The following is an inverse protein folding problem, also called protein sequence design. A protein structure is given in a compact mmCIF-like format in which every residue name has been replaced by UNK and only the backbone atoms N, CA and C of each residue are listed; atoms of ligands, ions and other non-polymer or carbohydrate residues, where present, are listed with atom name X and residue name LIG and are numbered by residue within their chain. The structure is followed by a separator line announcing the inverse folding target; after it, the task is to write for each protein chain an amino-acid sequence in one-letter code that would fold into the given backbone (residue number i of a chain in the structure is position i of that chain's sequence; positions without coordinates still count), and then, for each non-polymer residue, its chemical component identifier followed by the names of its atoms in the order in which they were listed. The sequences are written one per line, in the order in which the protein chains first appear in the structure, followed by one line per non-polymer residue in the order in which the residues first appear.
data_IF_710656847821
#
_entry.id   IF_710656847821
#
_cell.length_a   1.000
_cell.length_b   1.000
_cell.length_c   1.000
_cell.angle_alpha   90.00
_cell.angle_beta   90.00
_cell.angle_gamma   90.00
#
_symmetry.space_group_name_H-M   'P 1'
#
loop_
_entity.id
_entity.type
_entity.pdbx_description
1 polymer ?
#
# COMPACT_ATOMS: atom_id res chain seq x y z
N UNK A 1 3.34 18.73 -16.81
CA UNK A 1 4.03 17.38 -16.50
C UNK A 1 3.61 16.79 -15.47
N UNK A 2 2.70 15.62 -15.61
CA UNK A 2 1.81 15.19 -14.27
C UNK A 2 2.73 14.44 -13.25
N UNK A 3 2.41 14.15 -12.10
CA UNK A 3 2.66 13.50 -11.31
C UNK A 3 1.32 12.99 -10.37
N UNK A 4 1.90 11.10 -10.78
CA UNK A 4 0.73 10.36 -9.82
C UNK A 4 1.21 9.77 -8.62
N UNK A 5 0.89 10.32 -7.37
CA UNK A 5 1.75 9.71 -6.74
C UNK A 5 0.83 8.81 -5.18
N UNK A 6 1.11 7.59 -5.05
CA UNK A 6 0.79 6.44 -4.18
C UNK A 6 1.69 6.69 -2.82
N UNK A 7 0.68 7.10 -1.99
CA UNK A 7 0.68 7.60 -0.49
C UNK A 7 0.73 6.08 0.44
N UNK A 8 1.52 4.82 0.35
CA UNK A 8 1.10 3.80 0.87
C UNK A 8 1.97 3.65 2.43
N UNK A 9 1.56 2.89 3.42
CA UNK A 9 2.12 2.70 4.74
C UNK A 9 3.69 2.04 4.39
N UNK A 10 3.59 1.25 3.89
CA UNK A 10 5.19 0.83 3.52
C UNK A 10 6.26 1.14 2.62
N UNK A 11 5.56 1.90 1.63
CA UNK A 11 6.25 2.86 0.48
C UNK A 11 5.18 3.71 -0.81
N UNK A 12 5.84 5.33 -0.59
CA UNK A 12 5.80 5.85 -1.46
C UNK A 12 6.63 5.69 -3.25
N UNK A 13 5.34 5.87 -3.88
CA UNK A 13 5.50 5.63 -5.38
C UNK A 13 5.00 6.78 -5.81
N UNK A 14 6.11 7.47 -7.04
CA UNK A 14 5.71 8.68 -7.64
C UNK A 14 5.74 8.39 -9.04
N UNK A 15 5.06 7.71 -10.27
CA UNK A 15 4.81 7.91 -11.71
C UNK A 15 4.79 9.20 -12.04
N UNK A 16 5.47 9.31 -13.15
CA UNK A 16 5.43 10.22 -14.60
C UNK A 16 5.79 9.56 -15.57
N UNK A 17 5.63 10.12 -16.47
CA UNK A 17 5.21 9.52 -18.06
C UNK A 17 6.29 8.24 -18.83
N UNK A 18 7.59 8.91 -18.21
CA UNK A 18 8.83 8.28 -18.38
C UNK A 18 9.58 7.61 -17.33
N UNK A 19 8.97 7.79 -16.23
CA UNK A 19 9.64 7.41 -14.73
C UNK A 19 8.86 6.94 -13.85
N UNK A 20 9.60 5.84 -12.96
CA UNK A 20 8.63 5.55 -11.51
C UNK A 20 10.05 5.51 -10.93
N UNK A 21 9.40 6.60 -9.61
CA UNK A 21 10.57 6.44 -8.12
C UNK A 21 9.62 5.62 -7.12
N UNK A 22 10.64 4.99 -6.67
CA UNK A 22 9.80 4.43 -5.31
C UNK A 22 10.91 4.92 -3.88
N UNK A 23 10.14 4.90 -2.76
CA UNK A 23 10.70 5.42 -1.46
C UNK A 23 10.44 4.43 -0.35
N UNK A 24 11.44 3.29 0.10
CA UNK A 24 10.04 3.38 1.39
C UNK A 24 9.62 4.17 2.70
N UNK A 25 8.53 3.76 2.97
CA UNK A 25 8.47 5.24 4.05
C UNK A 25 8.91 4.33 5.69
N UNK A 26 9.53 4.97 6.04
CA UNK A 26 10.48 4.29 7.07
C UNK A 26 11.92 5.10 7.49
N UNK A 27 11.84 5.12 8.98
CA UNK A 27 13.35 6.08 9.01
C UNK A 27 13.76 5.78 10.95
N UNK A 28 15.04 5.54 11.15
CA UNK A 28 15.52 5.19 11.72
C UNK A 28 16.34 5.86 12.77
N UNK A 29 16.33 6.32 14.07
CA UNK A 29 17.04 6.97 14.76
C UNK A 29 18.31 6.63 14.91
N UNK A 30 19.37 7.55 14.51
CA UNK A 30 20.86 6.99 14.86
C UNK A 30 21.61 7.47 16.21
N UNK A 31 21.86 6.59 17.24
CA UNK A 31 22.56 7.00 18.59
C UNK A 31 23.61 7.25 18.38
N UNK A 32 23.92 8.50 19.62
CA UNK A 32 25.38 8.88 19.57
C UNK A 32 25.06 10.44 19.43
N UNK A 33 26.49 10.91 18.76
CA UNK A 33 27.11 12.02 18.45
C UNK A 33 26.51 12.54 16.87
N UNK A 34 25.58 13.27 17.15
CA UNK A 34 24.36 13.68 15.78
C UNK A 34 25.55 14.49 14.97
N UNK A 35 26.84 15.13 15.16
CA UNK A 35 27.44 15.65 14.23
C UNK A 35 28.27 14.18 13.88
N UNK A 36 29.03 13.87 14.14
CA UNK A 36 29.49 12.18 13.81
C UNK A 36 28.55 11.71 13.06
N UNK A 37 27.49 11.68 13.42
CA UNK A 37 26.37 10.18 12.37
C UNK A 37 25.93 11.63 10.88
N UNK A 38 26.10 13.05 11.20
CA UNK A 38 25.78 13.81 9.79
C UNK A 38 26.78 13.71 8.82
N UNK A 39 27.96 13.67 9.59
CA UNK A 39 29.34 13.52 9.03
C UNK A 39 29.80 12.45 8.21
N UNK A 40 29.43 11.18 8.51
CA UNK A 40 29.34 9.85 7.99
C UNK A 40 28.23 9.56 7.18
N UNK A 41 27.23 10.21 6.93
CA UNK A 41 25.69 10.13 6.21
C UNK A 41 26.28 10.82 4.99
N UNK A 42 26.41 12.02 4.90
CA UNK A 42 26.65 12.62 4.07
C UNK A 42 27.97 12.02 3.44
N UNK A 43 29.12 11.86 3.41
CA UNK A 43 30.13 11.43 3.32
C UNK A 43 28.92 9.85 2.03
N UNK A 44 28.69 9.48 2.32
CA UNK A 44 28.25 7.95 2.02
C UNK A 44 26.93 8.16 0.91
N UNK A 45 26.72 9.49 1.45
CA UNK A 45 25.31 10.45 0.38
C UNK A 45 24.01 9.48 0.76
N UNK A 46 23.84 9.14 1.86
CA UNK A 46 22.46 8.57 2.18
C UNK A 46 21.69 9.94 3.40
N UNK A 47 20.43 9.37 2.82
CA UNK A 47 19.46 10.76 3.31
C UNK A 47 19.24 10.44 4.56
N UNK A 48 19.20 12.09 4.87
CA UNK A 48 18.72 12.04 6.49
C UNK A 48 17.93 13.34 6.88
N UNK A 49 17.11 13.29 8.24
CA UNK A 49 16.67 14.18 8.66
C UNK A 49 16.92 14.69 9.92
N UNK A 50 17.66 15.69 10.38
CA UNK A 50 17.49 16.44 11.54
C UNK A 50 16.52 16.98 12.46
N UNK A 51 16.17 16.34 13.26
CA UNK A 51 15.21 17.19 14.28
C UNK A 51 15.82 16.95 15.85
N UNK A 52 15.37 18.16 16.72
CA UNK A 52 15.53 18.51 18.08
C UNK A 52 17.45 17.86 18.18
N UNK A 53 18.00 17.93 17.58
CA UNK A 53 19.77 17.06 17.58
C UNK A 53 19.33 15.75 17.93
N UNK A 54 18.49 15.03 17.48
CA UNK A 54 18.80 13.75 16.46
C UNK A 54 18.43 13.47 15.08
N UNK A 55 19.30 12.10 14.81
CA UNK A 55 19.58 12.11 12.70
C UNK A 55 19.03 10.82 12.81
N UNK A 56 18.09 10.96 12.04
CA UNK A 56 17.32 10.25 11.78
C UNK A 56 17.61 9.85 10.17
N UNK A 57 17.78 8.61 9.99
CA UNK A 57 17.89 8.05 8.31
C UNK A 57 16.79 7.60 7.74
N UNK A 58 16.23 8.17 6.47
CA UNK A 58 15.68 7.87 5.98
C UNK A 58 15.33 6.94 4.62
N UNK A 59 14.07 6.18 4.49
CA UNK A 59 13.64 5.33 3.58
C UNK A 59 14.63 4.06 2.97
N UNK A 60 14.78 3.57 2.38
CA UNK A 60 15.31 2.16 2.13
C UNK A 60 16.88 1.70 2.91
N UNK A 61 17.66 2.94 3.18
CA UNK A 61 18.51 2.78 4.15
C UNK A 61 18.31 2.87 5.49
N UNK A 62 17.46 3.70 6.07
CA UNK A 62 16.67 2.85 7.26
C UNK A 62 16.46 1.62 7.52
N UNK A 63 15.97 1.18 6.43
CA UNK A 63 15.44 -0.47 6.63
C UNK A 63 16.35 -1.31 6.44
N UNK A 64 17.25 -0.71 5.80
CA UNK A 64 18.77 -2.20 5.57
C UNK A 64 20.25 -1.72 7.22
N UNK A 65 20.09 -0.61 7.40
CA UNK A 65 20.51 -0.40 8.72
C UNK A 65 20.06 -1.29 10.05
N UNK A 66 18.96 -1.08 9.71
CA UNK A 66 17.67 -1.97 11.09
C UNK A 66 17.84 -3.76 11.02
N UNK A 67 18.46 -3.83 9.55
CA UNK A 67 18.40 -5.55 9.37
C UNK A 67 20.05 -5.92 9.68
N UNK A 68 20.81 -5.27 9.85
CA UNK A 68 22.38 -5.58 9.62
C UNK A 68 22.77 -4.86 11.99
N UNK A 69 21.70 -3.88 12.77
CA UNK A 69 21.63 -3.22 13.67
C UNK A 69 20.85 -4.56 14.75
N UNK A 70 20.77 -4.93 15.42
CA UNK A 70 19.90 -6.09 15.88
C UNK A 70 19.47 -4.95 16.94
N UNK A 71 19.81 -4.17 17.55
CA UNK A 71 19.12 -2.59 18.32
C UNK A 71 18.67 -1.62 17.70
N UNK A 72 18.61 -1.81 16.36
CA UNK A 72 17.71 -0.72 16.06
C UNK A 72 16.62 -0.99 15.88
N UNK A 73 15.51 0.30 16.37
CA UNK A 73 14.10 0.14 15.54
C UNK A 73 13.96 0.92 14.88
N UNK A 74 13.27 0.12 13.46
CA UNK A 74 12.70 0.59 12.46
C UNK A 74 11.49 1.44 12.63
N UNK A 75 10.69 2.38 12.42
CA UNK A 75 9.82 3.76 12.39
C UNK A 75 9.00 3.71 11.42
N UNK A 76 7.74 3.73 11.41
CA UNK A 76 7.13 4.32 10.47
C UNK A 76 6.05 5.48 10.47
N UNK A 77 6.26 6.74 9.55
CA UNK A 77 5.51 7.88 9.42
C UNK A 77 4.04 7.52 9.86
N UNK A 78 3.84 5.89 9.01
CA UNK A 78 2.26 5.92 9.05
C UNK A 78 2.06 4.58 9.43
N UNK A 79 0.86 4.21 10.03
CA UNK A 79 0.32 3.09 10.87
C UNK A 79 -0.96 2.36 10.22
N UNK A 80 -1.40 1.40 9.93
CA UNK A 80 -2.87 0.76 9.42
C UNK A 80 -3.07 2.46 8.63
N UNK A 81 -2.76 2.21 7.27
CA UNK A 81 -3.18 3.15 6.36
C UNK A 81 -3.03 4.56 6.73
N UNK A 82 -2.51 5.61 7.55
CA UNK A 82 -2.70 6.86 8.05
C UNK A 82 -1.59 7.23 8.32
N UNK A 83 -1.50 8.43 9.19
CA UNK A 83 -0.31 9.14 9.78
C UNK A 83 -0.91 8.30 11.34
N UNK A 84 0.49 8.43 11.46
CA UNK A 84 1.11 7.37 12.93
C UNK A 84 0.99 8.88 14.83
N UNK A 85 -0.31 8.88 15.09
CA UNK A 85 -0.01 9.98 15.83
C UNK A 85 0.95 9.75 16.93
N UNK A 86 0.77 8.65 17.00
CA UNK A 86 2.57 8.59 18.47
C UNK A 86 3.72 8.52 17.79
N UNK A 87 3.61 8.94 16.28
CA UNK A 87 5.10 9.20 16.01
C UNK A 87 5.15 10.52 15.48
N UNK A 88 5.61 11.21 16.77
CA UNK A 88 6.33 12.71 16.70
C UNK A 88 7.06 13.10 16.05
N UNK A 89 7.91 12.45 14.96
CA UNK A 89 9.19 12.56 13.98
C UNK A 89 8.52 12.48 12.33
N UNK A 90 7.39 12.19 12.63
CA UNK A 90 6.76 11.68 11.17
C UNK A 90 6.60 13.25 9.78
N UNK A 91 6.63 14.30 10.25
CA UNK A 91 6.16 15.28 9.40
C UNK A 91 7.12 15.58 8.84
N UNK A 92 8.64 15.69 9.45
CA UNK A 92 9.72 16.26 8.47
C UNK A 92 10.26 14.76 7.13
N UNK A 93 9.79 13.56 8.66
CA UNK A 93 10.09 12.69 7.62
C UNK A 93 9.48 12.21 6.45
N UNK A 94 8.22 12.41 6.16
CA UNK A 94 7.16 12.24 5.49
C UNK A 94 8.10 14.11 4.03
N UNK A 95 8.04 14.51 4.69
CA UNK A 95 8.27 15.76 3.32
C UNK A 95 9.76 15.57 3.14
N UNK A 96 10.80 14.67 3.87
CA UNK A 96 11.84 14.22 2.96
C UNK A 96 11.44 13.25 2.14
N UNK A 97 10.28 12.16 2.32
CA UNK A 97 10.73 11.37 1.26
C UNK A 97 9.95 11.87 0.14
N UNK A 98 8.79 13.10 0.19
CA UNK A 98 7.77 13.27 -0.62
C UNK A 98 8.70 13.79 -1.34
N UNK A 99 9.75 14.70 -0.88
CA UNK A 99 10.38 15.67 -1.71
C UNK A 99 11.48 14.96 -2.44
N UNK A 100 12.02 14.00 -2.21
CA UNK A 100 12.97 12.75 -2.76
C UNK A 100 12.18 12.27 -4.35
N UNK A 101 10.74 12.67 -4.09
CA UNK A 101 10.18 11.42 -5.07
C UNK A 101 9.77 12.51 -6.11
N UNK A 102 8.80 13.20 -5.41
CA UNK A 102 8.37 14.78 -6.76
C UNK A 102 9.25 15.84 -7.08
N UNK A 103 10.01 16.01 -6.29
CA UNK A 103 11.33 17.14 -6.73
C UNK A 103 10.28 18.24 -6.68
N UNK A 104 10.92 19.75 -6.79
CA UNK A 104 10.00 20.97 -7.39
C UNK A 104 8.93 20.93 -8.84
N UNK A 105 7.74 21.73 -8.27
CA UNK A 105 7.40 21.73 -9.39
C UNK A 105 7.49 22.54 -10.63
N UNK A 106 7.35 22.17 -11.88
CA UNK A 106 7.41 23.28 -12.52
C UNK A 106 5.80 24.43 -12.52
N UNK A 107 6.18 25.37 -13.25
CA UNK A 107 5.08 26.22 -13.44
C UNK A 107 3.99 25.07 -13.56
N UNK A 108 2.43 25.31 -13.12
CA UNK A 108 1.42 24.56 -13.20
C UNK A 108 1.35 23.51 -13.28
N UNK A 109 2.31 22.57 -12.86
CA UNK A 109 2.46 21.02 -12.65
C UNK A 109 1.42 20.26 -11.87
N UNK A 110 0.34 19.62 -11.64
CA UNK A 110 -0.49 18.85 -11.29
C UNK A 110 0.27 17.66 -10.67
N UNK A 111 0.00 17.39 -9.35
CA UNK A 111 0.00 16.41 -8.43
C UNK A 111 -1.34 15.70 -7.97
N UNK A 112 -1.65 14.17 -8.90
CA UNK A 112 -2.91 13.57 -8.20
C UNK A 112 -2.19 12.59 -6.99
N UNK A 113 -2.71 12.33 -5.70
CA UNK A 113 -2.44 12.19 -4.63
C UNK A 113 -3.51 11.57 -4.12
N UNK A 114 -3.06 9.34 -3.93
CA UNK A 114 -4.02 9.19 -3.42
C UNK A 114 -3.67 8.69 -1.83
N UNK A 115 -5.52 8.71 -1.15
CA UNK A 115 -5.17 8.50 0.01
C UNK A 115 -6.51 7.27 0.10
N UNK A 116 -6.38 6.47 1.52
CA UNK A 116 -7.63 5.79 1.72
C UNK A 116 -9.19 6.31 2.03
N UNK A 117 -9.77 5.68 1.09
CA UNK A 117 -11.30 5.02 1.58
C UNK A 117 -11.37 5.30 3.53
N UNK A 118 -12.80 5.76 3.34
CA UNK A 118 -12.94 5.74 4.96
C UNK A 118 -12.76 4.43 5.31
N UNK A 119 -12.09 3.65 6.81
CA UNK A 119 -12.24 2.78 7.09
C UNK A 119 -13.70 2.18 7.83
N UNK A 120 -13.90 0.45 7.34
CA UNK A 120 -15.58 0.64 8.23
C UNK A 120 -15.28 0.15 9.32
N UNK A 121 -13.96 -0.86 9.83
CA UNK A 121 -13.83 -1.63 10.68
C UNK A 121 -13.10 -1.06 12.26
N UNK A 122 -12.94 0.64 12.17
CA UNK A 122 -12.37 1.59 12.93
C UNK A 122 -12.65 2.88 12.41
N UNK A 123 -13.26 3.53 13.99
CA UNK A 123 -13.37 4.80 13.93
C UNK A 123 -12.29 5.91 13.89
N UNK A 124 -11.74 6.26 12.75
CA UNK A 124 -10.55 7.19 12.43
C UNK A 124 -10.67 8.27 11.49
N UNK A 125 -10.78 9.58 12.04
CA UNK A 125 -10.61 10.35 11.02
C UNK A 125 -9.39 10.51 9.81
N UNK A 126 -9.94 10.43 8.55
CA UNK A 126 -8.76 10.28 7.52
C UNK A 126 -8.32 11.99 7.13
N UNK A 127 -8.63 13.10 7.57
CA UNK A 127 -9.02 14.76 6.97
C UNK A 127 -7.57 15.37 7.31
N UNK A 128 -7.17 14.84 9.08
CA UNK A 128 -5.55 15.22 9.33
C UNK A 128 -4.69 14.53 8.31
N UNK A 129 -4.90 13.27 7.97
CA UNK A 129 -4.55 12.69 6.84
C UNK A 129 -3.52 13.34 5.51
N UNK A 130 -5.16 13.55 4.95
CA UNK A 130 -4.98 14.51 3.52
C UNK A 130 -4.41 16.02 3.75
N UNK A 131 -4.86 16.64 4.99
CA UNK A 131 -4.31 18.13 4.57
C UNK A 131 -2.75 18.25 5.02
N UNK A 132 -2.09 16.96 5.64
CA UNK A 132 -1.13 17.11 5.71
C UNK A 132 -0.49 16.81 4.65
N UNK A 133 -0.94 15.21 3.50
CA UNK A 133 -0.32 15.24 2.56
C UNK A 133 -0.11 16.30 1.44
N UNK A 134 -1.62 16.60 1.22
CA UNK A 134 -1.44 18.25 0.48
C UNK A 134 -0.79 19.37 0.39
N UNK A 135 -0.91 19.52 2.12
CA UNK A 135 0.60 20.57 2.48
C UNK A 135 1.77 20.20 2.17
N UNK A 136 2.38 19.42 2.56
CA UNK A 136 3.48 18.86 2.38
C UNK A 136 3.75 18.51 0.53
N UNK A 137 2.87 18.23 -0.33
CA UNK A 137 2.69 18.25 -2.14
C UNK A 137 2.95 19.84 -2.70
N UNK A 138 2.01 20.64 -1.83
CA UNK A 138 1.74 21.63 -2.56
C UNK A 138 2.84 22.65 -2.27
N UNK A 139 3.84 22.85 -0.86
CA UNK A 139 5.16 23.54 -0.35
C UNK A 139 6.04 22.97 -1.50
N UNK A 140 5.66 22.02 -2.56
CA UNK A 140 7.36 21.49 -3.70
C UNK A 140 6.59 22.36 -5.00
N UNK A 141 4.90 23.33 -4.60
CA UNK A 141 4.89 24.32 -6.13
C UNK A 141 3.78 23.38 -6.47
N UNK A 142 3.38 22.18 -6.64
CA UNK A 142 2.56 21.38 -7.19
C UNK A 142 1.01 21.82 -7.09
N UNK A 143 -0.23 21.70 -8.22
CA UNK A 143 -1.61 21.96 -7.63
C UNK A 143 -1.63 20.61 -7.31
N UNK A 144 -2.71 20.35 -6.51
CA UNK A 144 -3.07 19.11 -6.16
C UNK A 144 -4.42 18.73 -6.14
N UNK A 145 -4.82 17.59 -6.51
CA UNK A 145 -6.28 16.35 -6.28
C UNK A 145 -5.81 15.36 -5.89
N UNK A 146 -6.70 14.77 -4.89
CA UNK A 146 -7.11 13.92 -4.29
C UNK A 146 -7.47 12.66 -5.25
N UNK A 147 -7.58 11.46 -4.45
CA UNK A 147 -7.76 10.55 -5.77
C UNK A 147 -8.09 9.20 -3.98
N UNK A 148 -8.95 8.22 -4.45
CA UNK A 148 -9.11 7.07 -3.42
C UNK A 148 -8.38 6.22 -3.91
N UNK A 149 -7.51 5.56 -3.02
CA UNK A 149 -6.72 3.91 -3.68
C UNK A 149 -7.01 3.25 -4.24
N UNK A 150 -7.82 2.87 -4.03
CA UNK A 150 -8.59 1.76 -4.85
C UNK A 150 -9.32 2.37 -5.95
N UNK A 151 -9.39 3.44 -5.77
CA UNK A 151 -10.21 4.14 -7.25
C UNK A 151 -9.33 4.90 -8.48
N UNK A 152 -7.90 5.04 -7.82
CA UNK A 152 -6.90 5.04 -8.69
C UNK A 152 -6.35 3.46 -9.13
N UNK A 153 -6.51 2.53 -8.36
CA UNK A 153 -6.13 1.31 -9.14
C UNK A 153 -7.55 0.89 -10.00
N UNK A 154 -8.23 1.45 -9.93
CA UNK A 154 -9.50 1.02 -10.87
C UNK A 154 -9.34 1.76 -12.19
N UNK A 155 -8.66 2.85 -12.15
CA UNK A 155 -8.07 3.33 -13.59
C UNK A 155 -7.14 2.86 -14.51
N UNK A 156 -6.06 2.07 -13.52
CA UNK A 156 -5.05 1.25 -14.44
C UNK A 156 -5.91 -0.10 -14.60
N UNK A 157 -6.61 -0.75 -13.73
CA UNK A 157 -6.96 -2.06 -14.06
C UNK A 157 -8.21 -2.19 -14.69
N UNK A 158 -8.81 -1.32 -14.99
CA UNK A 158 -10.39 -1.61 -15.41
C UNK A 158 -10.43 -0.94 -17.01
N UNK A 159 -9.34 -0.14 -17.48
CA UNK A 159 -9.41 0.67 -18.54
C UNK A 159 -9.81 -0.18 -19.67
N UNK A 160 -9.80 -1.54 -19.79
CA UNK A 160 -10.29 -2.71 -21.02
C UNK A 160 -11.46 -3.19 -20.72
N UNK A 161 -11.96 -2.97 -19.38
CA UNK A 161 -13.84 -2.80 -19.20
C UNK A 161 -14.67 -1.58 -19.06
N UNK A 162 -14.15 -0.63 -19.53
CA UNK A 162 -14.67 -0.08 -19.86
C UNK A 162 -14.91 1.05 -18.10
N UNK A 163 -14.10 1.54 -17.34
CA UNK A 163 -13.73 1.48 -16.49
C UNK A 163 -15.11 0.92 -15.27
N UNK A 164 -15.51 -0.01 -15.74
CA UNK A 164 -15.98 -0.60 -14.84
C UNK A 164 -16.06 -2.39 -14.43
N UNK A 165 -16.50 -2.21 -13.08
CA UNK A 165 -15.90 -3.47 -11.80
C UNK A 165 -15.65 -2.99 -10.43
N UNK A 166 -15.13 -3.98 -9.81
CA UNK A 166 -14.31 -4.10 -8.93
C UNK A 166 -12.95 -3.88 -8.51
N UNK A 167 -12.39 -2.70 -7.86
CA UNK A 167 -11.33 -2.57 -7.33
C UNK A 167 -10.71 -2.77 -6.12
N UNK A 168 -9.91 -3.97 -5.67
CA UNK A 168 -9.16 -4.11 -4.56
C UNK A 168 -7.59 -3.90 -4.14
N UNK A 169 -7.24 -2.86 -3.57
CA UNK A 169 -6.07 -2.49 -3.75
C UNK A 169 -5.48 -3.29 -1.85
N UNK A 170 -4.57 -3.81 -2.50
CA UNK A 170 -4.38 -4.90 -0.96
C UNK A 170 -3.09 -4.01 -0.40
N UNK A 171 -3.10 -3.19 0.56
CA UNK A 171 -1.75 -2.47 1.21
C UNK A 171 -1.07 -3.20 2.17
N UNK A 172 -0.14 -2.60 3.00
CA UNK A 172 0.26 -3.00 4.26
C UNK A 172 -0.29 -2.83 5.43
N UNK A 173 -0.73 -1.36 5.20
CA UNK A 173 -1.93 -1.28 6.61
C UNK A 173 -3.13 -1.03 6.44
N UNK A 174 -3.51 -1.12 4.83
CA UNK A 174 -5.16 -1.48 4.68
C UNK A 174 -5.51 -1.81 3.43
N UNK A 175 -6.68 -2.58 3.31
CA UNK A 175 -7.14 -2.65 1.96
C UNK A 175 -8.33 -2.08 1.80
N UNK A 176 -8.22 -1.38 0.48
CA UNK A 176 -9.09 -0.67 0.13
C UNK A 176 -10.62 -1.23 -0.86
N UNK A 177 -11.25 -0.66 -1.42
CA UNK A 177 -12.23 -1.40 -2.24
C UNK A 177 -12.62 -0.10 -2.71
N UNK A 178 -12.93 -0.38 -4.26
CA UNK A 178 -13.62 0.72 -5.00
C UNK A 178 -14.93 -0.32 -5.92
N UNK A 179 -16.24 -0.01 -6.20
CA UNK A 179 -16.81 -0.47 -6.94
C UNK A 179 -17.68 0.67 -8.41
N UNK A 180 -16.83 0.65 -9.19
CA UNK A 180 -16.91 1.17 -10.43
C UNK A 180 -17.58 0.98 -11.12
N UNK A 181 -18.69 1.72 -11.91
CA UNK A 181 -19.20 1.88 -13.05
C UNK A 181 -19.53 3.34 -14.03
N UNK A 182 -18.60 3.11 -15.39
CA UNK A 182 -18.37 3.79 -16.58
C UNK A 182 -17.35 5.16 -15.91
N UNK A 183 -16.08 4.90 -14.82
CA UNK A 183 -15.68 5.63 -14.31
C UNK A 183 -15.93 6.28 -13.03
N UNK A 184 -17.53 5.88 -13.27
CA UNK A 184 -17.49 6.40 -11.62
C UNK A 184 -18.13 5.67 -10.17
N UNK A 185 -17.85 5.93 -9.38
CA UNK A 185 -17.48 4.77 -8.01
C UNK A 185 -18.85 5.46 -7.53
N UNK A 186 -19.69 4.34 -7.42
CA UNK A 186 -20.70 3.61 -6.71
C UNK A 186 -20.44 3.43 -5.18
N UNK A 187 -19.90 2.94 -4.67
CA UNK A 187 -19.29 2.12 -3.64
C UNK A 187 -17.62 2.11 -3.19
N UNK A 188 -17.02 2.91 -1.82
CA UNK A 188 -15.70 2.50 -1.77
C UNK A 188 -15.35 2.64 -0.41
N UNK A 189 -14.92 1.96 0.29
CA UNK A 189 -14.53 1.66 1.64
C UNK A 189 -13.28 1.00 2.10
N UNK A 190 -12.47 0.92 3.12
CA UNK A 190 -11.11 0.37 3.72
C UNK A 190 -11.44 -0.16 4.46
N UNK A 191 -11.33 -1.41 5.04
CA UNK A 191 -10.71 -2.13 6.19
C UNK A 191 -9.14 -1.70 6.68
N UNK A 192 -8.79 -1.38 7.62
CA UNK A 192 -7.87 -0.95 8.39
C UNK A 192 -6.89 -2.58 8.98
N UNK A 193 -6.85 -3.21 8.06
CA UNK A 193 -6.16 -4.81 7.93
C UNK A 193 -5.32 -4.82 6.80
N UNK A 194 -3.90 -5.37 6.54
CA UNK A 194 -3.45 -5.34 5.77
C UNK A 194 -2.24 -6.53 5.64
N UNK A 195 -1.29 -6.10 5.00
CA UNK A 195 -0.39 -7.08 5.62
C UNK A 195 0.61 -7.01 6.35
N UNK A 196 0.96 -5.78 7.34
CA UNK A 196 1.13 -5.80 8.62
C UNK A 196 0.72 -6.33 9.34
N UNK A 197 -1.29 -6.09 9.67
CA UNK A 197 -1.71 -7.31 10.16
C UNK A 197 -1.15 -8.72 9.90
N UNK A 198 -1.03 -9.55 8.85
CA UNK A 198 -0.69 -10.46 8.47
C UNK A 198 0.80 -11.05 9.29
N UNK A 199 1.62 -9.69 9.00
CA UNK A 199 2.75 -10.11 9.92
C UNK A 199 2.95 -9.99 11.56
N UNK A 200 2.09 -9.18 11.69
CA UNK A 200 1.81 -9.41 13.50
C UNK A 200 1.06 -10.93 13.81
N UNK A 201 0.20 -10.66 13.47
CA UNK A 201 -0.73 -12.62 13.85
C UNK A 201 0.29 -13.87 13.71
N UNK A 202 1.05 -13.89 12.52
CA UNK A 202 1.99 -14.46 12.14
C UNK A 202 2.85 -14.49 13.46
N UNK A 203 3.51 -13.48 13.89
CA UNK A 203 4.39 -13.27 14.55
C UNK A 203 4.00 -13.94 16.33
N UNK A 204 3.18 -13.40 16.55
CA UNK A 204 1.94 -13.65 17.88
C UNK A 204 2.29 -15.62 18.07
N UNK A 205 1.61 -16.14 16.46
CA UNK A 205 1.53 -17.57 17.10
C UNK A 205 2.65 -18.59 16.85
N UNK A 206 4.06 -18.03 15.79
CA UNK A 206 4.79 -18.64 15.77
C UNK A 206 6.02 -18.24 16.64
N UNK A 207 5.73 -16.91 17.10
CA UNK A 207 7.13 -16.21 18.47
C UNK A 207 8.26 -15.73 16.91
N UNK A 208 8.28 -16.14 15.91
CA UNK A 208 9.51 -15.07 14.98
C UNK A 208 8.93 -13.74 14.81
N UNK A 209 9.88 -13.18 14.63
CA UNK A 209 9.90 -11.76 15.01
C UNK A 209 8.97 -10.76 13.76
N UNK A 210 7.69 -9.69 14.15
CA UNK A 210 7.43 -9.11 12.62
C UNK A 210 8.25 -8.83 12.09
N UNK A 211 9.58 -8.50 11.98
CA UNK A 211 10.66 -7.99 10.52
C UNK A 211 11.15 -8.95 10.60
N UNK A 212 11.31 -10.23 10.46
CA UNK A 212 11.72 -11.59 10.46
C UNK A 212 10.39 -12.18 8.88
N UNK A 213 9.40 -12.13 9.57
CA UNK A 213 8.33 -12.65 9.13
C UNK A 213 7.68 -11.77 7.52
N UNK A 214 7.88 -10.27 7.80
CA UNK A 214 7.88 -9.14 6.56
C UNK A 214 9.07 -9.68 6.03
N UNK A 215 9.62 -10.02 6.13
CA UNK A 215 11.58 -10.21 5.15
C UNK A 215 10.95 -11.59 4.42
N UNK A 216 10.63 -12.53 5.20
CA UNK A 216 10.15 -14.03 4.32
C UNK A 216 9.02 -13.51 3.42
N UNK A 217 8.12 -12.46 3.90
CA UNK A 217 7.03 -12.21 2.90
C UNK A 217 7.82 -11.40 1.31
N UNK A 218 8.15 -10.21 1.78
CA UNK A 218 8.88 -9.49 0.72
C UNK A 218 10.04 -10.09 -0.15
N UNK A 219 11.02 -10.64 0.50
CA UNK A 219 12.28 -10.76 -0.17
C UNK A 219 12.68 -12.41 -0.78
N UNK A 220 11.56 -13.42 -0.35
CA UNK A 220 11.73 -14.58 -1.11
C UNK A 220 11.31 -14.82 -2.14
N UNK A 221 12.50 -15.36 -3.68
CA UNK A 221 11.42 -16.09 -4.33
C UNK A 221 11.32 -17.24 -3.98
N UNK A 222 11.34 -17.66 -2.86
CA UNK A 222 11.40 -18.98 -2.59
C UNK A 222 9.81 -19.11 -1.90
N UNK A 223 8.99 -18.03 -1.20
CA UNK A 223 7.93 -18.29 -0.97
C UNK A 223 6.83 -18.10 -2.01
N UNK A 224 6.14 -19.58 -1.80
CA UNK A 224 4.95 -19.79 -2.97
C UNK A 224 3.61 -20.72 -2.09
N UNK A 225 2.62 -19.52 -1.62
CA UNK A 225 1.71 -19.93 -0.95
C UNK A 225 0.55 -20.72 -2.03
N UNK A 226 0.80 -20.78 -2.87
CA UNK A 226 0.41 -21.99 -3.97
C UNK A 226 -0.30 -23.68 -3.12
N UNK A 227 -1.12 -23.82 -3.93
CA UNK A 227 -1.98 -24.84 -2.86
C UNK A 227 -1.12 -26.37 -3.08
N UNK A 228 -0.27 -26.90 -2.21
CA UNK A 228 0.69 -28.23 -2.82
C UNK A 228 2.04 -28.00 -2.80
N UNK A 229 2.50 -26.57 -3.48
CA UNK A 229 3.66 -26.25 -3.17
C UNK A 229 4.72 -25.87 -1.73
N UNK A 230 3.85 -25.84 -0.76
CA UNK A 230 4.31 -25.12 0.27
C UNK A 230 4.98 -27.00 0.85
N UNK A 231 4.18 -28.17 0.75
CA UNK A 231 4.72 -29.47 1.09
C UNK A 231 5.73 -29.91 0.57
N UNK A 232 5.63 -29.75 -0.60
CA UNK A 232 7.54 -30.27 -1.41
C UNK A 232 8.37 -29.21 -0.99
N UNK A 233 8.24 -28.22 -0.83
CA UNK A 233 9.45 -27.16 -0.24
C UNK A 233 10.26 -27.37 0.89
N UNK A 234 8.78 -27.63 2.13
CA UNK A 234 9.50 -27.70 3.47
C UNK A 234 8.71 -28.60 4.32
N UNK A 235 9.75 -29.56 4.83
CA UNK A 235 9.09 -30.83 5.77
C UNK A 235 8.23 -30.27 6.79
N UNK A 236 6.73 -30.83 6.64
CA UNK A 236 5.85 -30.83 7.90
C UNK A 236 6.72 -31.10 9.17
N UNK A 237 5.81 -29.74 10.28
CA UNK A 237 6.87 -29.36 11.40
C UNK A 237 7.72 -28.87 11.70
N UNK A 238 8.53 -28.08 10.62
CA UNK A 238 9.94 -27.30 10.86
C UNK A 238 8.96 -26.05 11.23
N UNK A 239 9.92 -25.16 11.26
CA UNK A 239 9.96 -23.60 11.73
C UNK A 239 9.40 -23.41 10.85
N UNK A 240 10.08 -22.91 9.67
CA UNK A 240 9.91 -22.53 8.57
C UNK A 240 8.59 -22.74 7.78
N UNK A 241 8.11 -24.62 7.73
CA UNK A 241 6.74 -24.95 7.44
C UNK A 241 5.75 -24.13 7.83
N UNK A 242 5.67 -23.93 9.54
CA UNK A 242 4.78 -23.26 10.36
C UNK A 242 4.77 -22.17 9.73
N UNK A 243 5.82 -21.18 9.81
CA UNK A 243 5.71 -19.68 9.76
C UNK A 243 4.62 -19.75 7.75
N UNK A 244 5.75 -20.49 7.18
CA UNK A 244 4.83 -19.97 5.87
C UNK A 244 3.37 -20.69 6.03
N UNK A 245 3.23 -21.75 6.76
CA UNK A 245 1.41 -22.03 6.85
C UNK A 245 0.56 -21.09 7.71
N UNK A 246 1.23 -20.24 8.76
CA UNK A 246 0.62 -19.56 9.22
C UNK A 246 0.54 -17.67 8.26
N UNK A 247 1.47 -17.92 7.70
CA UNK A 247 1.26 -16.31 6.38
C UNK A 247 0.25 -17.17 5.99
N UNK A 248 -0.07 -18.21 4.98
CA UNK A 248 -0.74 -18.77 4.06
C UNK A 248 -2.36 -18.91 4.78
N UNK A 249 -2.41 -18.92 6.16
CA UNK A 249 -3.95 -19.00 6.61
C UNK A 249 -4.27 -17.56 7.03
N UNK A 250 -3.42 -16.77 7.41
CA UNK A 250 -3.50 -15.47 7.78
C UNK A 250 -3.95 -14.56 6.32
N UNK A 251 -3.44 -14.96 5.17
CA UNK A 251 -3.83 -14.63 4.22
C UNK A 251 -5.38 -15.05 3.24
N UNK A 252 -5.60 -16.04 3.41
CA UNK A 252 -6.98 -16.85 3.67
C UNK A 252 -7.93 -16.11 4.65
N UNK A 253 -7.35 -15.67 6.35
CA UNK A 253 -8.55 -14.89 7.01
C UNK A 253 -8.60 -13.21 6.64
N UNK A 254 -7.41 -12.58 5.86
CA UNK A 254 -7.45 -11.28 5.47
C UNK A 254 -8.26 -10.99 4.29
N UNK A 255 -8.32 -12.42 3.25
CA UNK A 255 -9.08 -12.18 1.98
C UNK A 255 -10.82 -12.20 1.97
N UNK A 256 -10.87 -13.11 3.40
CA UNK A 256 -12.14 -13.78 3.72
C UNK A 256 -12.43 -12.57 4.16
N UNK A 257 -12.26 -12.09 4.73
CA UNK A 257 -12.47 -10.61 6.03
C UNK A 257 -12.55 -9.91 5.16
N UNK A 258 -12.00 -9.36 4.31
CA UNK A 258 -12.54 -8.16 3.28
C UNK A 258 -13.60 -8.46 1.88
N UNK A 259 -13.57 -10.12 1.73
CA UNK A 259 -15.27 -10.00 0.87
C UNK A 259 -16.30 -10.21 1.50
N UNK A 260 -16.10 -10.48 2.73
CA UNK A 260 -17.48 -10.41 3.95
C UNK A 260 -17.67 -9.12 4.31
N UNK A 261 -16.71 -8.03 4.02
CA UNK A 261 -17.19 -7.19 4.52
C UNK A 261 -17.51 -6.23 3.21
N UNK A 262 -17.44 -6.42 1.92
CA UNK A 262 -17.67 -6.35 0.72
C UNK A 262 -19.11 -6.28 0.26
N UNK A 263 -19.20 -7.82 0.69
CA UNK A 263 -20.76 -8.43 0.21
C UNK A 263 -21.59 -7.85 1.99
N UNK A 264 -21.44 -7.38 2.56
CA UNK A 264 -22.39 -6.39 4.10
C UNK A 264 -22.27 -4.64 3.17
N UNK A 265 -21.39 -4.24 2.96
CA UNK A 265 -21.50 -3.09 2.13
C UNK A 265 -22.49 -2.75 0.99
N UNK A 266 -22.13 -4.18 0.21
CA UNK A 266 -23.15 -4.51 -1.05
C UNK A 266 -24.61 -4.08 -0.58
N UNK A 267 -25.14 -5.07 0.12
CA UNK A 267 -26.46 -5.04 1.02
C UNK A 267 -26.50 -3.81 1.67
N UNK A 268 -25.78 -3.32 2.61
CA UNK A 268 -26.23 -1.90 3.06
C UNK A 268 -26.46 -0.72 1.88
N UNK A 269 -26.01 -0.48 0.85
CA UNK A 269 -25.99 0.64 -0.20
C UNK A 269 -26.81 0.40 -1.46
N UNK A 270 -27.64 1.02 -1.18
CA UNK A 270 -28.68 1.11 -2.09
C UNK A 270 -28.37 1.96 -3.66
N UNK A 271 -26.86 2.07 -3.73
CA UNK A 271 -26.80 2.46 -4.99
C UNK A 271 -25.52 1.86 -5.33
N UNK A 272 -25.94 0.58 -5.44
CA UNK A 272 -25.06 -0.40 -6.13
C UNK A 272 -25.21 0.11 -7.48
N UNK A 273 -24.51 -0.32 -8.09
CA UNK A 273 -25.21 -0.79 -9.64
C UNK A 273 -25.70 -2.22 -10.15
N UNK A 274 -26.63 -1.91 -11.11
CA UNK A 274 -27.25 -3.63 -11.11
C UNK A 274 -26.56 -3.52 -12.34
N UNK A 275 -25.34 -4.45 -12.43
CA UNK A 275 -23.90 -4.70 -13.82
C UNK A 275 -25.48 -5.47 -14.59
N UNK A 276 -25.00 -5.20 -15.83
CA UNK A 276 -26.00 -5.88 -16.69
C UNK A 276 -25.36 -7.22 -17.46
N UNK A 277 -23.97 -6.93 -17.46
CA UNK A 277 -23.06 -8.20 -17.72
C UNK A 277 -22.36 -8.28 -16.56
N UNK A 278 -21.52 -9.65 -16.34
CA UNK A 278 -20.76 -9.87 -15.59
C UNK A 278 -19.48 -8.80 -15.45
N UNK A 279 -18.68 -8.41 -14.57
CA UNK A 279 -17.51 -7.76 -14.30
C UNK A 279 -16.45 -8.36 -13.61
N UNK A 280 -15.36 -7.86 -14.00
CA UNK A 280 -13.92 -8.22 -13.37
C UNK A 280 -14.13 -7.90 -11.96
N UNK A 281 -12.83 -8.70 -11.28
CA UNK A 281 -12.43 -8.22 -10.00
C UNK A 281 -11.18 -7.91 -10.48
N UNK A 282 -10.57 -6.47 -10.07
CA UNK A 282 -9.07 -6.15 -10.56
C UNK A 282 -8.26 -6.54 -8.98
N UNK A 283 -7.48 -6.79 -8.44
CA UNK A 283 -6.16 -6.82 -7.35
C UNK A 283 -4.84 -6.09 -7.94
N UNK A 284 -5.04 -5.48 -6.88
CA UNK A 284 -3.07 -4.51 -6.98
C UNK A 284 -3.30 -4.61 -5.39
N UNK A 285 -1.58 -3.38 -5.00
CA UNK A 285 -0.72 -3.39 -4.18
C UNK A 285 -0.16 -4.26 -3.60
N UNK A 286 1.21 -4.42 -2.91
CA UNK A 286 2.34 -4.59 -2.50
C UNK A 286 1.94 -6.44 -2.16
N UNK A 287 0.76 -5.89 -0.90
CA UNK A 287 0.44 -7.52 -0.29
C UNK A 287 0.00 -8.55 -0.85
N UNK A 288 -0.19 -8.15 -2.13
CA UNK A 288 -1.07 -8.91 -3.50
C UNK A 288 0.04 -9.67 -4.09
N UNK A 289 1.64 -9.30 -3.96
CA UNK A 289 2.60 -9.67 -4.61
C UNK A 289 3.27 -11.29 -4.28
N UNK A 290 2.81 -11.25 -3.26
CA UNK A 290 3.08 -13.02 -3.26
C UNK A 290 2.68 -13.71 -3.85
N UNK A 291 3.72 -14.75 -4.24
CA UNK A 291 3.04 -15.90 -5.01
C UNK A 291 2.02 -17.10 -4.29
N UNK A 292 1.05 -17.67 -5.53
CA UNK A 292 -0.38 -17.90 -4.96
C UNK A 292 -0.93 -17.40 -4.28
N UNK A 293 -0.87 -16.14 -4.53
CA UNK A 293 -1.98 -15.13 -3.69
C UNK A 293 -3.14 -15.28 -4.50
N UNK A 294 -3.75 -15.37 -5.85
CA UNK A 294 -4.81 -15.71 -6.47
C UNK A 294 -5.01 -16.98 -6.24
N UNK A 295 -4.66 -17.69 -5.99
CA UNK A 295 -5.04 -19.37 -5.39
C UNK A 295 -5.55 -19.09 -4.38
N UNK A 296 -4.90 -18.19 -2.91
CA UNK A 296 -5.63 -18.06 -1.81
C UNK A 296 -7.02 -17.66 -2.04
N UNK A 297 -6.81 -15.70 -2.81
CA UNK A 297 -7.86 -15.18 -3.33
C UNK A 297 -9.47 -16.04 -3.96
N UNK A 298 -8.79 -16.55 -5.11
CA UNK A 298 -10.02 -18.10 -5.52
C UNK A 298 -10.70 -19.04 -4.35
N UNK A 299 -10.00 -19.84 -3.59
CA UNK A 299 -9.92 -19.94 -2.47
C UNK A 299 -11.50 -19.74 -1.53
N UNK A 300 -11.39 -18.51 -1.08
CA UNK A 300 -12.17 -17.39 -0.15
C UNK A 300 -13.34 -17.24 -0.91
N UNK A 301 -13.18 -16.90 -2.75
CA UNK A 301 -14.10 -16.72 -3.38
C UNK A 301 -15.38 -17.46 -3.59
N UNK A 302 -16.60 -17.26 -3.26
CA UNK A 302 -17.74 -18.05 -3.56
C UNK A 302 -18.82 -17.25 -4.44
N UNK A 303 -18.75 -17.24 -5.85
CA UNK A 303 -19.58 -16.75 -6.94
C UNK A 303 -21.15 -16.90 -6.50
N UNK A 304 -21.62 -18.39 -5.91
CA UNK A 304 -22.78 -18.30 -5.42
C UNK A 304 -23.65 -17.71 -4.44
N UNK A 305 -22.68 -16.97 -3.12
CA UNK A 305 -22.77 -16.07 -2.68
C UNK A 305 -22.04 -14.25 -2.85
N UNK A 306 -21.80 -14.19 -3.99
CA UNK A 306 -21.45 -12.84 -3.97
C UNK A 306 -22.25 -12.07 -4.57
N UNK A 307 -23.05 -11.18 -4.38
CA UNK A 307 -24.09 -9.83 -4.55
C UNK A 307 -23.98 -9.63 -5.81
N UNK A 308 -23.05 -9.69 -6.96
CA UNK A 308 -22.70 -9.91 -8.25
C UNK A 308 -22.14 -10.86 -8.91
N UNK A 309 -22.53 -10.66 -10.43
CA UNK A 309 -21.59 -11.67 -11.36
C UNK A 309 -19.99 -11.38 -11.60
N UNK A 310 -19.22 -12.24 -11.43
CA UNK A 310 -17.84 -11.88 -11.44
C UNK A 310 -17.59 -12.42 -12.88
N UNK A 311 -16.33 -12.12 -13.89
CA UNK A 311 -16.17 -12.72 -14.78
C UNK A 311 -15.51 -13.54 -14.68
N UNK A 312 -14.07 -12.67 -14.30
CA UNK A 312 -12.74 -13.01 -13.76
C UNK A 312 -12.08 -12.50 -12.62
N UNK A 313 -10.94 -12.48 -11.81
CA UNK A 313 -10.47 -12.08 -10.62
C UNK A 313 -8.79 -12.48 -11.49
N UNK A 314 -8.39 -11.05 -11.67
CA UNK A 314 -7.08 -10.51 -12.52
C UNK A 314 -6.70 -9.69 -11.12
N UNK A 315 -5.03 -10.40 -11.29
CA UNK A 315 -4.19 -9.50 -9.95
C UNK A 315 -3.30 -8.61 -11.37
N UNK A 316 -3.70 -7.63 -10.88
CA UNK A 316 -3.09 -6.24 -11.74
C UNK A 316 -1.14 -6.79 -12.54
N UNK A 317 -0.78 -6.30 -13.86
CA UNK A 317 0.26 -6.57 -13.93
C UNK A 317 0.99 -5.64 -13.42
N UNK A 318 2.55 -5.83 -13.00
CA UNK A 318 3.12 -4.32 -11.92
C UNK A 318 2.08 -4.19 -10.70
N UNK A 319 2.04 -5.05 -10.08
CA UNK A 319 0.33 -4.51 -9.26
C UNK A 319 1.21 -3.43 -8.13
N UNK A 320 2.38 -3.50 -7.84
CA UNK A 320 3.22 -2.35 -6.78
C UNK A 320 3.24 -0.80 -7.31
N UNK A 321 2.71 -0.79 -8.72
CA UNK A 321 3.48 0.60 -8.92
C UNK A 321 1.94 0.97 -9.79
N UNK A 322 0.50 -0.16 -9.86
CA UNK A 322 -0.27 0.56 -10.77
C UNK A 322 -1.32 1.97 -10.10
N UNK A 323 -1.54 1.71 -8.55
CA UNK A 323 -2.24 3.02 -8.00
C UNK A 323 -1.27 4.18 -8.54
N UNK A 324 -0.15 3.94 -8.43
CA UNK A 324 0.81 5.63 -8.81
C UNK A 324 0.39 5.82 -10.15
N UNK A 325 -0.13 5.10 -11.33
CA UNK A 325 0.01 4.99 -12.46
C UNK A 325 -1.17 5.92 -12.57
N UNK A 326 -2.60 4.60 -12.00
CA UNK A 326 -4.00 5.53 -12.05
C UNK A 326 -4.19 6.91 -11.40
N UNK A 327 -2.86 7.01 -10.43
CA UNK A 327 -2.88 8.51 -10.13
C UNK A 327 -2.24 9.45 -11.23
N UNK A 328 -1.40 8.83 -12.08
CA UNK A 328 -1.20 10.00 -13.25
C UNK A 328 -1.87 9.84 -14.04
N UNK A 329 -2.34 8.68 -14.89
CA UNK A 329 -3.30 8.76 -15.83
C UNK A 329 -4.75 9.71 -15.35
N UNK A 330 -5.26 9.92 -13.72
CA UNK A 330 -5.96 11.06 -13.91
C UNK A 330 -5.50 12.39 -13.67
N UNK A 331 -3.80 12.86 -13.22
CA UNK A 331 -3.28 13.92 -13.76
C UNK A 331 -3.35 14.30 -14.96
N UNK A 332 -2.74 13.45 -16.00
CA UNK A 332 -2.89 13.56 -17.00
C UNK A 332 -4.07 13.92 -17.81
N UNK A 333 -5.24 13.46 -17.50
CA UNK A 333 -6.97 14.06 -17.99
C UNK A 333 -7.12 15.25 -17.45
N UNK A 334 -6.67 15.58 -16.38
CA UNK A 334 -6.96 17.35 -15.46
C UNK A 334 -5.96 17.82 -16.66
N UNK A 335 -4.71 17.81 -16.88
CA UNK A 335 -4.14 18.60 -17.75
C UNK A 335 -4.53 18.99 -19.23
N UNK A 336 -4.98 18.08 -19.46
CA UNK A 336 -5.76 17.69 -21.05
C UNK A 336 -7.35 18.60 -20.98
N UNK A 337 -7.63 19.01 -19.77
CA UNK A 337 -8.64 20.05 -19.70
C UNK A 337 -8.71 21.63 -19.39
N UNK A 338 -7.12 21.73 -19.13
CA UNK A 338 -6.97 22.67 -18.85
C UNK A 338 -6.07 23.58 -19.43
#
# INVERSE_FOLDING_TARGET
MAVGLDCGTSFYIAAREESIKKQRNAFLTVDGDAEQAKRMLKRQKIPFVEKANKVHIVGAHAFNYAQIFSTAVLRRPMKSGLLNPDERDSLPILNAIIGELVGKANDNEICVYCIPAKPIDQDREISYHEDVLKTIIESYGYNTKKVEEAVALGYEGLVDNDLTGVSISMGAGMCNVAVMYQGMTALSFSVARGGDWVDNNVSTDTGVSVAKVANIKESSSQLDLSKGVMQDIYAEGTDEYNVLYAIRSYYGALINYLLTNLKTQFEGTANVPNFPDPVPIVVGGGTALVKGFLDIFNEQFDQETFPIQVSEIILIEDAHTAISRGCLSEAELIEEEN
#
